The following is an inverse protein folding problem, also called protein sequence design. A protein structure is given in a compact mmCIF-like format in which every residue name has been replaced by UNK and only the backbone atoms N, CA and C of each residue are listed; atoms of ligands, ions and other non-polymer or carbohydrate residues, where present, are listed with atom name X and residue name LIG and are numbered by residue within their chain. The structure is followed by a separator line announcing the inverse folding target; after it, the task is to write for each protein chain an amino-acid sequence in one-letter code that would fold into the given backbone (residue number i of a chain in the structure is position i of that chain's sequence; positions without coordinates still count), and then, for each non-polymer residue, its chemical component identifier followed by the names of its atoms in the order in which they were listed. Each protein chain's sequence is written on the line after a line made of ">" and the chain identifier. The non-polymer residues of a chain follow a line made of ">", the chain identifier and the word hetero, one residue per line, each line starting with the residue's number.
data_IF_878794790071
#
_entry.id   IF_878794790071
#
_cell.length_a   1.000
_cell.length_b   1.000
_cell.length_c   1.000
_cell.angle_alpha   90.00
_cell.angle_beta   90.00
_cell.angle_gamma   90.00
#
_symmetry.space_group_name_H-M   'P 1'
#
loop_
_entity.id
_entity.type
_entity.pdbx_description
1 polymer ?
#
# COMPACT_ATOMS: atom_id res chain seq x y z
N UNK A 1 11.10 -10.09 -12.97
CA UNK A 1 9.36 -9.75 -13.61
C UNK A 1 9.14 -10.34 -12.93
N UNK A 2 8.29 -10.02 -11.66
CA UNK A 2 7.24 -10.58 -11.29
C UNK A 2 5.66 -10.31 -12.20
N UNK A 3 4.73 -11.01 -12.82
CA UNK A 3 4.12 -11.27 -13.51
C UNK A 3 2.72 -10.89 -12.37
N UNK A 4 2.21 -9.16 -12.56
CA UNK A 4 0.80 -9.30 -11.93
C UNK A 4 0.13 -10.77 -11.85
N UNK A 5 -0.56 -11.26 -10.51
CA UNK A 5 -1.64 -12.21 -10.67
C UNK A 5 -2.48 -11.22 -11.04
N UNK A 6 -2.96 -12.04 -12.93
CA UNK A 6 -4.14 -11.16 -13.17
C UNK A 6 -5.40 -11.49 -11.62
N UNK A 7 -6.59 -10.28 -12.01
CA UNK A 7 -7.78 -10.52 -11.22
C UNK A 7 -8.67 -11.68 -10.79
N UNK A 8 -8.36 -12.43 -10.20
CA UNK A 8 -8.78 -14.13 -9.57
C UNK A 8 -9.37 -13.34 -8.52
N UNK A 9 -10.73 -12.80 -8.96
CA UNK A 9 -11.85 -12.81 -8.02
C UNK A 9 -11.96 -12.13 -6.40
N UNK A 10 -11.74 -10.93 -6.32
CA UNK A 10 -10.96 -10.61 -5.10
C UNK A 10 -11.67 -9.06 -5.29
N UNK A 11 -12.12 -8.56 -4.23
CA UNK A 11 -12.06 -7.02 -3.75
C UNK A 11 -10.59 -6.13 -3.83
N UNK A 12 -10.54 -5.48 -4.26
CA UNK A 12 -9.11 -4.87 -4.18
C UNK A 12 -9.39 -3.39 -4.40
N UNK A 13 -8.95 -2.77 -2.81
CA UNK A 13 -9.43 -1.43 -2.97
C UNK A 13 -7.79 -0.82 -2.12
N UNK A 14 -7.80 0.68 -1.90
CA UNK A 14 -6.71 1.21 -1.23
C UNK A 14 -7.35 1.35 0.11
N UNK A 15 -6.54 0.97 1.15
CA UNK A 15 -6.72 0.87 2.47
C UNK A 15 -6.02 1.90 3.17
N UNK A 16 -4.83 2.16 2.95
CA UNK A 16 -3.96 3.42 3.58
C UNK A 16 -3.43 4.35 2.54
N UNK A 17 -3.01 5.20 3.01
CA UNK A 17 -1.87 5.97 2.37
C UNK A 17 -0.84 7.21 3.32
N UNK A 18 0.25 7.25 2.45
CA UNK A 18 0.99 8.45 3.37
C UNK A 18 1.68 9.11 2.22
N UNK A 19 1.47 10.69 2.24
CA UNK A 19 2.34 11.02 1.30
C UNK A 19 4.03 11.34 1.80
N UNK A 20 4.71 11.03 0.71
CA UNK A 20 6.26 11.18 0.44
C UNK A 20 6.85 12.52 -0.15
N UNK A 21 5.57 13.56 -1.54
CA UNK A 21 5.70 14.62 -1.25
C UNK A 21 4.53 15.51 -1.92
N UNK A 22 4.42 16.73 -2.67
CA UNK A 22 2.90 17.03 -3.22
C UNK A 22 2.46 16.57 -4.39
N UNK A 23 3.06 15.38 -4.80
CA UNK A 23 2.42 14.84 -5.92
C UNK A 23 2.69 13.31 -5.57
N UNK A 24 3.47 12.74 -5.01
CA UNK A 24 3.87 10.89 -4.71
C UNK A 24 3.40 10.62 -3.24
N UNK A 25 2.58 9.39 -3.44
CA UNK A 25 2.60 8.76 -1.97
C UNK A 25 2.65 6.90 -1.76
N UNK A 26 2.96 6.71 -0.45
CA UNK A 26 2.31 4.97 -0.20
C UNK A 26 1.44 5.26 -0.63
N UNK A 27 0.43 4.29 -1.48
CA UNK A 27 -0.53 4.12 -1.54
C UNK A 27 -0.26 1.74 -1.02
N UNK A 28 -1.83 1.99 0.09
CA UNK A 28 -1.86 0.23 0.24
C UNK A 28 -2.58 0.08 0.01
N UNK A 29 -2.74 -1.15 -1.08
CA UNK A 29 -3.97 -2.12 -1.39
C UNK A 29 -3.88 -3.48 -0.57
N UNK A 30 -4.86 -3.57 -0.29
CA UNK A 30 -5.15 -4.70 0.04
C UNK A 30 -6.92 -5.41 -0.47
N UNK A 31 -6.19 -6.55 -1.16
CA UNK A 31 -7.12 -7.26 -1.98
C UNK A 31 -7.53 -8.56 -0.71
N UNK A 32 -9.06 -8.89 -0.87
CA UNK A 32 -9.06 -9.95 0.02
C UNK A 32 -9.47 -11.37 -1.24
N UNK A 33 -9.03 -12.58 -1.12
CA UNK A 33 -9.13 -13.70 -1.53
C UNK A 33 -9.95 -14.71 -1.07
N UNK A 34 -10.76 -15.31 -0.78
CA UNK A 34 -10.87 -16.55 0.07
C UNK A 34 -10.42 -16.46 1.40
N UNK A 35 -10.55 -15.30 2.10
CA UNK A 35 -9.87 -15.58 4.16
C UNK A 35 -8.87 -15.46 3.92
N UNK A 36 -7.84 -15.07 2.68
CA UNK A 36 -6.36 -14.79 2.47
C UNK A 36 -6.68 -13.00 2.59
N UNK A 37 -5.84 -12.55 2.99
CA UNK A 37 -5.75 -11.09 2.31
C UNK A 37 -4.20 -11.05 1.50
N UNK A 38 -3.95 -10.08 0.46
CA UNK A 38 -2.81 -9.75 -0.30
C UNK A 38 -2.79 -8.42 0.33
N UNK A 39 -1.55 -8.04 0.66
CA UNK A 39 -1.31 -6.47 0.87
C UNK A 39 0.09 -6.02 -0.17
N UNK A 40 -0.29 -5.14 -0.64
CA UNK A 40 0.44 -4.51 -2.27
C UNK A 40 0.86 -3.17 -1.84
N UNK A 41 2.10 -2.00 -1.40
CA UNK A 41 2.34 -1.43 -1.26
C UNK A 41 2.66 -0.61 -2.66
N UNK A 42 2.24 0.40 -3.07
CA UNK A 42 2.39 0.87 -4.19
C UNK A 42 2.91 2.14 -4.13
N UNK A 43 4.49 3.09 -4.99
CA UNK A 43 3.93 4.33 -5.17
C UNK A 43 3.20 4.91 -6.09
N UNK A 44 2.51 5.84 -5.76
CA UNK A 44 1.75 6.13 -6.63
C UNK A 44 1.97 7.73 -6.95
N UNK A 45 1.80 8.41 -8.57
CA UNK A 45 1.95 9.98 -8.55
C UNK A 45 0.36 10.29 -9.38
N UNK A 46 0.45 12.04 -8.75
CA UNK A 46 -0.83 12.57 -9.49
C UNK A 46 -0.08 13.59 -10.36
N UNK A 47 1.14 13.58 -10.50
CA UNK A 47 1.87 13.68 -12.12
C UNK A 47 1.55 13.44 -13.48
N UNK A 48 0.88 14.24 -14.37
CA UNK A 48 0.04 13.81 -15.36
C UNK A 48 -1.01 12.93 -15.40
N UNK A 49 -1.62 13.32 -14.25
CA UNK A 49 -3.10 12.77 -14.06
C UNK A 49 -4.13 13.55 -14.28
N UNK A 50 -5.57 13.45 -14.86
CA UNK A 50 -6.48 14.86 -14.74
C UNK A 50 -6.51 15.09 -13.02
N UNK A 51 -7.06 16.32 -13.04
CA UNK A 51 -7.07 16.33 -11.60
C UNK A 51 -8.94 16.89 -11.66
N UNK A 52 -9.58 15.65 -11.09
CA UNK A 52 -10.69 15.38 -10.84
C UNK A 52 -11.58 16.25 -9.33
N UNK A 53 -10.85 16.66 -8.82
CA UNK A 53 -10.94 17.68 -7.49
C UNK A 53 -12.11 18.46 -7.59
N UNK A 54 -12.08 18.98 -8.41
CA UNK A 54 -13.92 19.95 -9.18
C UNK A 54 -14.83 19.60 -10.01
N UNK A 55 -14.61 18.37 -10.03
CA UNK A 55 -15.41 17.59 -11.32
C UNK A 55 -16.84 16.94 -10.54
N UNK A 56 -17.73 17.14 -11.21
CA UNK A 56 -19.35 16.53 -10.55
C UNK A 56 -19.14 15.75 -10.55
N UNK A 57 -18.50 14.53 -12.01
CA UNK A 57 -18.88 13.21 -12.20
C UNK A 57 -17.33 12.94 -12.80
N UNK A 58 -17.31 11.40 -13.11
CA UNK A 58 -16.10 11.42 -13.89
C UNK A 58 -16.93 11.02 -15.43
N UNK A 59 -16.12 10.79 -15.98
CA UNK A 59 -16.77 10.62 -17.67
C UNK A 59 -15.84 9.65 -18.51
N UNK A 60 -14.96 9.01 -17.27
CA UNK A 60 -14.02 7.36 -18.24
C UNK A 60 -12.69 8.02 -18.94
N UNK A 61 -12.98 9.39 -19.56
CA UNK A 61 -11.89 9.97 -19.87
C UNK A 61 -10.61 10.49 -19.61
N UNK A 62 -11.20 10.79 -18.43
CA UNK A 62 -9.63 10.87 -17.41
C UNK A 62 -8.34 10.07 -17.48
N UNK A 63 -7.18 10.61 -17.24
CA UNK A 63 -5.91 9.83 -17.44
C UNK A 63 -5.53 9.56 -15.75
N UNK A 64 -5.29 8.24 -15.42
CA UNK A 64 -5.63 7.63 -13.81
C UNK A 64 -4.24 7.86 -13.69
N UNK A 65 -4.02 8.20 -12.05
CA UNK A 65 -3.33 7.98 -11.58
C UNK A 65 -1.73 6.72 -11.76
N UNK A 66 -0.83 7.08 -12.24
CA UNK A 66 0.70 6.19 -12.25
C UNK A 66 1.13 5.31 -11.40
N UNK A 67 0.93 4.11 -10.81
CA UNK A 67 1.52 3.07 -9.65
C UNK A 67 2.42 2.41 -10.23
N UNK A 68 3.59 2.57 -9.39
CA UNK A 68 4.46 1.35 -9.46
C UNK A 68 4.69 0.41 -8.15
N UNK A 69 4.05 -0.97 -8.26
CA UNK A 69 4.59 -1.66 -7.18
C UNK A 69 6.40 -1.45 -6.08
N UNK A 70 5.91 -1.48 -4.86
CA UNK A 70 6.92 -1.29 -4.07
C UNK A 70 7.25 -2.44 -3.61
N UNK A 71 6.37 -3.13 -2.75
CA UNK A 71 6.43 -4.66 -2.31
C UNK A 71 5.15 -4.99 -2.24
N UNK A 72 5.21 -6.68 -2.20
CA UNK A 72 4.02 -7.54 -2.32
C UNK A 72 4.57 -7.83 -0.98
N UNK A 73 3.73 -8.06 0.54
CA UNK A 73 3.87 -8.60 1.90
C UNK A 73 4.15 -10.13 1.79
N UNK A 74 2.85 -10.83 1.06
CA UNK A 74 3.44 -12.02 0.47
C UNK A 74 4.09 -12.58 -0.11
N UNK A 75 4.50 -11.94 -1.34
CA UNK A 75 5.60 -12.41 -2.02
C UNK A 75 7.17 -12.12 -1.21
N UNK A 76 7.51 -11.25 -0.15
CA UNK A 76 8.09 -10.88 0.38
C UNK A 76 8.26 -11.82 1.77
N UNK A 77 7.46 -13.07 1.94
CA UNK A 77 7.80 -14.05 2.78
C UNK A 77 6.54 -13.38 4.34
N UNK A 78 6.34 -12.22 4.32
CA UNK A 78 5.61 -11.42 5.45
C UNK A 78 4.37 -12.23 5.77
N UNK A 79 3.52 -12.51 6.91
CA UNK A 79 2.20 -12.44 7.01
C UNK A 79 1.30 -11.08 6.77
N UNK A 80 0.32 -10.97 5.94
CA UNK A 80 -0.12 -9.64 5.29
C UNK A 80 -0.74 -9.14 6.13
N UNK A 81 -1.75 -10.14 7.26
CA UNK A 81 -2.52 -9.52 7.53
C UNK A 81 -3.51 -8.66 7.29
N UNK A 82 -4.51 -7.51 8.34
CA UNK A 82 -5.02 -6.74 7.78
C UNK A 82 -4.97 -5.58 7.70
N UNK A 83 -3.39 -5.08 7.31
CA UNK A 83 -2.73 -3.70 7.07
C UNK A 83 -3.72 -2.58 6.65
N UNK A 84 -3.74 -1.73 7.72
CA UNK A 84 -4.75 -0.59 7.49
C UNK A 84 -3.81 0.63 8.10
N UNK A 85 -2.81 0.60 8.14
CA UNK A 85 -2.13 2.00 9.32
C UNK A 85 -0.13 1.99 8.26
N UNK A 86 -0.06 3.10 8.07
CA UNK A 86 1.66 3.01 7.83
C UNK A 86 2.07 4.25 8.12
N UNK A 87 3.22 4.58 8.74
CA UNK A 87 3.89 5.90 8.62
C UNK A 87 5.24 5.53 8.70
N UNK A 88 6.35 6.75 8.51
CA UNK A 88 7.20 6.93 9.21
C UNK A 88 7.88 6.48 10.44
N UNK A 89 9.03 6.35 10.86
CA UNK A 89 9.12 5.82 12.08
C UNK A 89 10.62 6.43 12.34
N UNK A 90 11.24 6.44 13.04
CA UNK A 90 12.74 6.90 13.44
C UNK A 90 13.26 6.15 12.40
N UNK A 91 14.64 7.21 12.25
CA UNK A 91 15.47 6.71 11.19
C UNK A 91 16.48 5.47 11.99
N UNK A 92 16.94 4.74 11.33
CA UNK A 92 18.18 3.68 11.90
C UNK A 92 19.54 4.00 11.76
N UNK A 93 20.50 3.39 12.60
CA UNK A 93 21.63 4.65 13.40
C UNK A 93 22.64 4.62 12.28
N UNK A 94 22.33 4.27 10.82
CA UNK A 94 22.90 4.26 9.33
C UNK A 94 22.35 5.49 8.88
N UNK A 95 21.35 6.00 9.12
CA UNK A 95 20.77 6.76 8.28
C UNK A 95 19.47 6.37 7.28
N UNK A 96 19.19 5.08 7.40
CA UNK A 96 18.02 4.68 6.58
C UNK A 96 16.63 4.97 7.20
N UNK A 97 15.95 5.24 6.84
CA UNK A 97 14.63 5.95 7.08
C UNK A 97 13.92 4.25 7.60
N UNK A 98 12.99 4.12 8.71
CA UNK A 98 12.55 2.86 8.79
C UNK A 98 10.56 3.69 8.51
N UNK A 99 9.81 2.18 7.91
CA UNK A 99 8.85 2.66 7.23
C UNK A 99 7.72 1.75 8.31
N UNK A 100 7.04 1.55 9.16
CA UNK A 100 6.30 0.76 9.73
C UNK A 100 5.02 0.63 8.86
N UNK A 101 4.09 -0.74 8.42
CA UNK A 101 2.75 -0.79 8.22
C UNK A 101 2.06 -1.59 9.32
N UNK A 102 0.95 -1.48 10.24
CA UNK A 102 0.46 -1.78 11.08
C UNK A 102 -0.79 -2.79 10.44
N UNK A 103 -0.66 -4.02 10.93
CA UNK A 103 -1.90 -4.38 10.75
C UNK A 103 -2.95 -4.91 11.95
N UNK A 104 -4.20 -4.31 11.79
CA UNK A 104 -4.68 -4.90 12.91
C UNK A 104 -5.64 -5.99 12.98
N UNK A 105 -6.06 -6.57 13.64
CA UNK A 105 -6.83 -7.88 13.96
C UNK A 105 -8.38 -7.95 13.83
N UNK A 106 -9.21 -7.00 13.04
CA UNK A 106 -10.32 -7.09 12.70
C UNK A 106 -11.21 -7.11 14.24
N UNK A 107 -10.90 -6.83 15.33
CA UNK A 107 -11.54 -7.42 16.51
C UNK A 107 -11.85 -8.69 16.69
N UNK A 108 -11.00 -9.40 16.15
CA UNK A 108 -10.99 -11.27 16.20
C UNK A 108 -9.87 -11.78 16.40
N UNK A 109 -9.85 -11.79 17.59
CA UNK A 109 -9.11 -11.97 18.28
C UNK A 109 -8.51 -14.04 18.40
N UNK A 110 -9.81 -14.44 17.98
CA UNK A 110 -9.12 -15.93 17.87
C UNK A 110 -8.35 -16.19 16.34
N UNK A 111 -8.26 -15.59 15.42
CA UNK A 111 -7.90 -15.98 13.98
C UNK A 111 -6.99 -14.68 13.66
N UNK A 112 -6.71 -13.69 13.93
CA UNK A 112 -5.93 -11.93 13.54
C UNK A 112 -5.52 -11.86 14.76
N UNK A 113 -4.15 -11.35 14.35
CA UNK A 113 -3.50 -10.38 15.58
C UNK A 113 -3.18 -9.28 14.94
N UNK A 114 -2.89 -8.28 15.64
CA UNK A 114 -2.10 -6.61 15.56
C UNK A 114 -0.47 -7.56 15.43
N UNK A 115 -0.02 -6.64 14.24
CA UNK A 115 0.97 -7.15 13.93
C UNK A 115 1.75 -5.62 13.29
N UNK A 116 3.00 -5.41 13.79
CA UNK A 116 4.09 -4.26 13.23
C UNK A 116 5.05 -5.19 12.02
N UNK A 117 4.71 -4.26 10.93
CA UNK A 117 5.57 -4.90 10.01
C UNK A 117 7.02 -3.39 9.75
N UNK A 118 8.22 -3.89 9.82
CA UNK A 118 8.92 -2.90 10.36
C UNK A 118 10.03 -3.12 9.12
N UNK A 119 9.85 -2.12 7.93
CA UNK A 119 10.09 -2.25 6.96
C UNK A 119 11.64 -0.86 6.80
N UNK A 120 12.64 -1.42 6.41
CA UNK A 120 13.75 -0.05 6.13
C UNK A 120 14.17 0.33 4.46
N UNK A 121 13.84 1.82 4.63
CA UNK A 121 14.15 2.22 3.51
C UNK A 121 15.03 2.75 2.79
N UNK A 122 15.48 2.75 1.66
CA UNK A 122 16.65 3.05 1.22
C UNK A 122 16.46 4.55 0.59
N UNK A 123 17.20 5.34 0.97
CA UNK A 123 16.76 6.63 0.19
C UNK A 123 18.14 7.17 -0.49
N UNK A 124 19.35 6.35 -0.21
CA UNK A 124 20.60 6.56 -0.66
C UNK A 124 20.71 6.01 -2.37
N UNK A 125 20.36 6.20 -3.22
CA UNK A 125 20.88 5.60 -4.61
C UNK A 125 21.12 6.99 -5.10
#
# INVERSE_FOLDING_TARGET
>A
MSVPRGSTGGDRGASEMLQLSKADYLVIERQYVEGENQIQVYRASTKGATDVSRSAALTGTEIPMKKELVIDLVVSGMSPGNVEAVSFGPDFADGDTSLVLAADDNFNLATQDTVFHLLRVNTHK
#
